data_IF_633489620603
#
_entry.id   IF_633489620603
#
_cell.length_a   1.000
_cell.length_b   1.000
_cell.length_c   1.000
_cell.angle_alpha   90.00
_cell.angle_beta   90.00
_cell.angle_gamma   90.00
#
_symmetry.space_group_name_H-M   'P 1'
#
loop_
_entity.id
_entity.type
_entity.pdbx_description
1 polymer ?
#
# COMPACT_ATOMS: atom_id res chain seq x y z
N UNK A 1 -5.19 10.17 -20.78
CA UNK A 1 -4.81 8.84 -20.92
C UNK A 1 -5.47 8.76 -19.31
N UNK A 2 -6.20 7.26 -18.57
CA UNK A 2 -6.58 7.06 -17.54
C UNK A 2 -5.62 7.83 -16.09
N UNK A 3 -5.85 8.04 -15.16
CA UNK A 3 -4.72 8.16 -14.26
C UNK A 3 -4.71 6.44 -13.04
N UNK A 4 -3.57 6.00 -13.55
CA UNK A 4 -3.13 5.46 -12.89
C UNK A 4 -2.63 4.67 -11.27
N UNK A 5 -3.60 3.65 -10.61
CA UNK A 5 -2.68 3.61 -9.25
C UNK A 5 -2.31 2.43 -9.22
N UNK A 6 -0.75 1.43 -8.51
CA UNK A 6 -0.87 0.16 -8.63
C UNK A 6 -1.07 0.04 -7.26
N UNK A 7 -1.59 -1.07 -6.74
CA UNK A 7 -1.60 -1.97 -5.29
C UNK A 7 -1.16 -3.02 -5.41
N UNK A 8 -0.03 -3.19 -4.52
CA UNK A 8 0.68 -4.27 -4.64
C UNK A 8 -0.21 -5.09 -2.58
N UNK A 9 0.23 -6.82 -2.88
CA UNK A 9 -0.68 -7.13 -1.67
C UNK A 9 0.43 -8.38 -1.62
N UNK A 10 0.81 -8.24 -0.11
CA UNK A 10 2.17 -9.37 -0.03
C UNK A 10 2.04 -9.93 1.51
N UNK A 11 2.41 -11.30 1.97
CA UNK A 11 2.38 -12.05 2.69
C UNK A 11 2.44 -11.50 4.18
N UNK A 12 1.82 -10.73 4.23
CA UNK A 12 1.44 -10.03 5.73
C UNK A 12 0.43 -9.90 5.93
N UNK A 13 0.49 -9.81 7.70
CA UNK A 13 -1.46 -9.85 8.68
C UNK A 13 -1.41 -8.38 8.10
N UNK A 14 -2.89 -8.43 7.73
CA UNK A 14 -3.61 -6.92 8.07
C UNK A 14 -3.71 -6.94 5.92
N UNK A 15 -4.26 -7.70 5.44
CA UNK A 15 -4.58 -7.63 4.47
C UNK A 15 -6.17 -6.64 3.68
N UNK A 16 -6.60 -6.52 5.23
CA UNK A 16 -7.96 -5.48 4.96
C UNK A 16 -7.48 -4.27 5.00
N UNK A 17 -5.88 -3.95 5.19
CA UNK A 17 -5.85 -2.16 4.48
C UNK A 17 -5.65 -2.50 2.71
N UNK A 18 -5.35 -3.23 2.20
CA UNK A 18 -4.87 -3.55 0.67
C UNK A 18 -6.00 -3.44 0.47
N UNK A 19 -7.32 -4.43 0.79
CA UNK A 19 -8.63 -4.17 0.38
C UNK A 19 -9.17 -2.73 0.85
N UNK A 20 -9.19 -2.49 1.51
CA UNK A 20 -9.49 -1.03 2.15
C UNK A 20 -9.25 -0.14 0.93
N UNK A 21 -7.90 0.04 0.66
CA UNK A 21 -7.02 0.75 -0.31
C UNK A 21 -7.54 0.51 -1.86
N UNK A 22 -8.49 -0.87 -2.18
CA UNK A 22 -9.17 -1.15 -3.43
C UNK A 22 -10.46 -0.36 -3.23
N UNK A 23 -11.42 -0.71 -2.53
CA UNK A 23 -12.60 -0.33 -2.00
C UNK A 23 -12.51 1.58 -2.15
N UNK A 24 -11.78 2.27 -1.48
CA UNK A 24 -11.88 3.65 -1.48
C UNK A 24 -11.34 4.20 -2.74
N UNK A 25 -10.44 3.91 -3.61
CA UNK A 25 -9.93 3.77 -4.92
C UNK A 25 -11.10 3.40 -5.70
N UNK A 26 -11.97 2.57 -5.52
CA UNK A 26 -13.02 2.39 -6.45
C UNK A 26 -14.23 3.69 -6.70
N UNK A 27 -14.05 4.30 -5.71
CA UNK A 27 -14.97 5.38 -5.57
C UNK A 27 -14.29 6.84 -6.83
N UNK A 28 -12.81 6.45 -6.89
CA UNK A 28 -12.27 7.67 -7.55
C UNK A 28 -12.47 7.33 -9.14
N UNK A 29 -11.65 8.51 -10.32
CA UNK A 29 -12.10 7.99 -11.41
C UNK A 29 -10.29 7.66 -11.84
N UNK A 30 -9.61 6.50 -11.06
CA UNK A 30 -8.47 6.23 -11.20
C UNK A 30 -7.98 4.65 -11.99
N UNK A 31 -7.89 4.45 -12.79
CA UNK A 31 -7.33 2.79 -13.32
C UNK A 31 -6.60 2.08 -12.13
N UNK A 32 -7.18 1.13 -11.14
CA UNK A 32 -6.40 0.62 -10.41
C UNK A 32 -6.06 -0.73 -10.60
N UNK A 33 -4.85 -0.78 -10.84
CA UNK A 33 -4.04 -2.09 -11.03
C UNK A 33 -3.29 -3.07 -9.47
N UNK A 34 -3.83 -3.98 -9.34
CA UNK A 34 -3.63 -5.54 -8.79
C UNK A 34 -2.71 -6.29 -9.21
N UNK A 35 -1.47 -6.30 -7.90
CA UNK A 35 -0.91 -6.76 -8.04
C UNK A 35 -0.38 -8.27 -6.32
N UNK A 36 -1.13 -9.07 -6.47
CA UNK A 36 -1.41 -9.86 -5.55
C UNK A 36 -0.52 -11.45 -4.90
N UNK A 37 0.15 -11.03 -4.04
CA UNK A 37 1.20 -12.30 -4.00
C UNK A 37 0.51 -13.76 -3.62
N UNK A 38 1.67 -14.84 -3.59
CA UNK A 38 0.85 -16.24 -3.66
C UNK A 38 0.53 -16.22 -2.01
N UNK A 39 1.64 -15.88 -1.28
CA UNK A 39 1.34 -15.69 0.43
C UNK A 39 0.71 -14.40 0.75
N UNK A 40 0.20 -13.46 -0.47
CA UNK A 40 -1.05 -12.82 -0.17
C UNK A 40 -2.30 -13.28 -0.12
N UNK A 41 -2.98 -14.22 -1.22
CA UNK A 41 -3.62 -15.07 -1.59
C UNK A 41 -4.07 -15.86 -0.25
N UNK A 42 -3.50 -16.30 0.54
CA UNK A 42 -3.08 -17.20 1.58
C UNK A 42 -3.92 -16.52 3.01
N UNK A 43 -3.01 -15.40 3.52
CA UNK A 43 -3.46 -14.42 3.91
C UNK A 43 -4.81 -13.87 3.87
N UNK A 44 -5.44 -13.91 2.35
CA UNK A 44 -7.10 -12.85 2.57
C UNK A 44 -8.18 -13.84 2.96
N UNK A 45 -7.44 -15.09 2.80
CA UNK A 45 -8.49 -16.26 2.68
C UNK A 45 -8.73 -16.54 3.97
N UNK A 46 -7.45 -16.58 5.13
CA UNK A 46 -7.55 -16.57 6.43
C UNK A 46 -7.71 -15.95 7.31
N UNK A 47 -7.31 -14.19 7.01
CA UNK A 47 -7.71 -13.33 7.76
C UNK A 47 -9.15 -12.51 7.72
N UNK A 48 -9.45 -12.46 6.25
CA UNK A 48 -10.40 -11.69 5.94
C UNK A 48 -11.77 -12.46 5.60
N UNK A 49 -12.87 -11.94 5.80
CA UNK A 49 -13.69 -12.19 5.14
C UNK A 49 -14.09 -11.81 4.01
N UNK A 50 -13.52 -12.54 3.53
CA UNK A 50 -13.40 -12.62 1.61
C UNK A 50 -12.49 -13.04 0.61
N UNK A 51 -13.32 -13.64 -0.11
CA UNK A 51 -12.42 -14.58 -1.25
C UNK A 51 -11.69 -13.74 -2.22
N UNK A 52 -10.20 -14.94 -2.62
CA UNK A 52 -9.42 -13.93 -3.29
C UNK A 52 -9.83 -13.50 -4.86
N UNK A 53 -11.23 -14.19 -5.19
CA UNK A 53 -11.57 -13.23 -6.42
C UNK A 53 -12.32 -12.04 -5.93
N UNK A 54 -13.15 -12.27 -4.83
CA UNK A 54 -13.95 -10.73 -4.82
C UNK A 54 -12.98 -9.57 -4.66
N UNK A 55 -11.91 -10.48 -3.81
CA UNK A 55 -10.56 -8.96 -3.45
C UNK A 55 -10.21 -8.35 -5.27
N UNK A 56 -10.12 -9.49 -5.83
CA UNK A 56 -9.70 -9.06 -7.80
C UNK A 56 -10.43 -8.63 -8.08
N UNK A 57 -12.46 -8.52 -7.93
CA UNK A 57 -12.88 -7.93 -8.57
C UNK A 57 -12.69 -6.20 -7.75
N UNK A 58 -12.14 -6.03 -7.04
CA UNK A 58 -12.15 -4.67 -6.55
C UNK A 58 -11.30 -3.83 -7.26
N UNK A 59 -10.47 -4.36 -8.72
CA UNK A 59 -9.26 -3.46 -9.07
C UNK A 59 -9.88 -3.93 -10.72
N UNK A 60 -9.39 -2.60 -11.48
CA UNK A 60 -9.87 -2.79 -12.90
C UNK A 60 -8.75 -3.53 -13.87
N UNK A 61 -7.57 -3.91 -13.76
CA UNK A 61 -6.45 -4.71 -14.08
C UNK A 61 -6.17 -5.60 -12.67
N UNK A 62 -6.09 -6.96 -13.26
CA UNK A 62 -5.43 -7.96 -12.00
C UNK A 62 -4.15 -8.36 -13.29
N UNK A 63 -2.97 -8.07 -12.16
CA UNK A 63 -1.77 -9.31 -12.71
C UNK A 63 -1.35 -10.41 -11.98
N UNK A 64 -0.76 -11.25 -13.04
CA UNK A 64 -0.03 -12.17 -12.38
C UNK A 64 1.24 -12.12 -11.61
N UNK A 65 2.11 -12.08 -10.35
CA UNK A 65 2.52 -11.61 -9.78
C UNK A 65 3.86 -12.03 -10.24
N UNK A 66 4.03 -13.03 -10.93
CA UNK A 66 5.14 -14.22 -11.79
C UNK A 66 5.36 -13.49 -13.10
N UNK A 67 4.25 -12.45 -13.73
CA UNK A 67 4.67 -11.86 -15.13
C UNK A 67 5.14 -10.69 -14.98
N UNK A 68 6.83 -10.69 -15.01
CA UNK A 68 7.79 -10.14 -14.74
C UNK A 68 7.55 -8.75 -16.21
N UNK A 69 6.58 -9.35 -17.09
CA UNK A 69 6.96 -8.81 -18.28
C UNK A 69 5.46 -7.86 -18.62
N UNK A 70 5.10 -8.12 -17.60
CA UNK A 70 3.50 -7.24 -17.69
C UNK A 70 3.87 -5.28 -17.63
N UNK A 71 2.84 -4.41 -18.03
CA UNK A 71 2.77 -2.98 -18.28
C UNK A 71 3.48 -2.10 -17.22
N UNK A 72 2.95 -2.88 -16.03
CA UNK A 72 3.65 -2.50 -14.61
C UNK A 72 5.17 -2.28 -14.67
N UNK A 73 5.85 -3.33 -14.76
CA UNK A 73 6.98 -3.42 -14.76
C UNK A 73 8.04 -2.53 -15.89
N UNK A 74 7.25 -1.92 -16.57
CA UNK A 74 8.12 -0.91 -17.70
C UNK A 74 7.80 0.95 -17.48
N UNK A 75 8.87 1.23 -17.28
CA UNK A 75 8.96 2.78 -16.91
C UNK A 75 7.88 3.31 -17.93
N UNK A 76 7.76 3.32 -19.10
CA UNK A 76 6.77 3.96 -19.98
C UNK A 76 5.54 3.80 -20.04
N UNK A 77 4.91 2.27 -18.77
CA UNK A 77 3.68 3.06 -18.21
C UNK A 77 3.51 3.68 -17.11
N UNK A 78 2.66 4.99 -17.36
CA UNK A 78 2.44 5.97 -16.24
C UNK A 78 1.47 5.62 -15.77
N UNK A 79 1.92 5.75 -14.36
CA UNK A 79 1.34 5.51 -13.03
C UNK A 79 1.59 6.74 -12.16
N UNK A 80 0.47 6.93 -11.36
CA UNK A 80 0.65 8.45 -9.99
C UNK A 80 1.47 7.84 -9.15
N UNK A 81 1.55 6.29 -8.61
CA UNK A 81 2.05 6.05 -7.72
C UNK A 81 2.14 4.06 -7.57
N UNK A 82 2.39 3.56 -6.06
CA UNK A 82 2.06 2.60 -6.00
C UNK A 82 2.57 2.51 -4.42
N UNK A 83 0.99 1.67 -4.26
CA UNK A 83 0.62 1.28 -2.34
C UNK A 83 1.09 0.21 -3.03
N UNK A 84 2.16 -0.30 -1.45
CA UNK A 84 2.19 -2.01 -1.29
C UNK A 84 1.45 -2.41 0.46
N UNK A 85 0.15 -2.52 0.36
CA UNK A 85 -0.57 -2.73 1.59
C UNK A 85 -1.17 -4.01 1.99
N UNK A 86 -0.90 -4.97 2.55
CA UNK A 86 0.54 -4.92 3.46
C UNK A 86 2.00 -5.54 3.15
N UNK A 87 3.00 -4.51 3.26
CA UNK A 87 4.21 -4.69 3.10
C UNK A 87 5.12 -5.91 4.29
N UNK A 88 5.27 -7.26 3.67
CA UNK A 88 5.95 -7.80 3.97
C UNK A 88 7.24 -7.77 4.52
N UNK A 89 8.24 -7.95 5.17
CA UNK A 89 9.58 -8.10 5.99
C UNK A 89 10.77 -8.52 4.63
N UNK A 90 9.87 -9.63 3.76
CA UNK A 90 10.77 -10.09 2.51
C UNK A 90 10.70 -9.05 1.85
N UNK A 91 9.41 -8.38 1.48
CA UNK A 91 9.03 -7.29 -0.01
C UNK A 91 9.76 -5.59 0.20
N UNK A 92 9.79 -5.23 1.78
CA UNK A 92 10.56 -4.56 2.16
C UNK A 92 12.11 -4.88 1.90
N UNK A 93 12.39 -6.01 2.23
CA UNK A 93 14.18 -6.29 1.87
C UNK A 93 14.15 -6.63 0.09
N UNK A 94 13.96 -7.08 -0.45
CA UNK A 94 13.76 -6.97 -2.29
C UNK A 94 14.23 -5.57 -2.24
N UNK A 95 13.04 -4.68 -2.33
CA UNK A 95 13.03 -3.17 -2.49
C UNK A 95 14.19 -2.61 -2.10
N UNK A 96 14.51 -3.04 -1.17
CA UNK A 96 15.34 -2.09 -0.43
C UNK A 96 17.15 -2.38 -0.75
N UNK A 97 17.55 -3.85 -1.76
CA UNK A 97 18.46 -4.67 -2.15
C UNK A 97 18.40 -4.23 -3.64
N UNK A 98 16.91 -3.98 -4.46
CA UNK A 98 16.87 -3.46 -6.01
C UNK A 98 16.19 -4.87 -6.57
N UNK A 99 16.05 -6.04 -5.71
CA UNK A 99 15.91 -7.59 -6.01
C UNK A 99 14.55 -7.35 -6.67
N UNK A 100 14.57 -7.62 -7.98
CA UNK A 100 12.98 -7.51 -8.40
C UNK A 100 12.43 -8.88 -8.81
N UNK A 101 12.79 -9.63 -8.50
CA UNK A 101 11.64 -11.46 -8.26
C UNK A 101 10.51 -11.77 -8.80
N UNK A 102 9.65 -10.79 -8.62
CA UNK A 102 8.46 -10.42 -8.60
C UNK A 102 8.16 -9.07 -9.26
N UNK A 103 6.73 -9.52 -10.07
CA UNK A 103 6.18 -8.05 -10.01
C UNK A 103 5.80 -7.22 -9.45
N UNK A 104 5.59 -7.35 -8.35
CA UNK A 104 5.32 -6.47 -7.29
C UNK A 104 6.73 -5.42 -6.64
N UNK A 105 8.15 -6.41 -6.79
CA UNK A 105 9.27 -5.95 -6.75
C UNK A 105 9.84 -5.16 -7.80
N UNK A 106 9.12 -5.49 -8.13
CA UNK A 106 9.47 -4.89 -10.02
C UNK A 106 9.10 -3.39 -10.35
N UNK A 107 7.93 -3.68 -10.31
CA UNK A 107 7.35 -2.09 -9.95
C UNK A 107 7.14 -1.39 -9.34
N UNK A 108 7.85 -1.67 -7.82
CA UNK A 108 8.45 -1.39 -6.79
C UNK A 108 9.63 -0.04 -7.55
N UNK A 109 10.97 -1.08 -7.94
CA UNK A 109 11.97 -0.77 -8.24
C UNK A 109 11.53 0.03 -9.69
N UNK A 110 10.82 0.12 -10.55
CA UNK A 110 10.07 1.22 -11.41
C UNK A 110 9.52 2.31 -10.74
N UNK A 111 8.79 2.55 -9.83
CA UNK A 111 8.19 3.50 -9.24
C UNK A 111 9.69 4.79 -9.10
N UNK A 112 10.26 4.13 -8.28
CA UNK A 112 11.52 4.48 -7.56
C UNK A 112 12.22 5.33 -8.84
N UNK A 113 12.91 4.61 -9.81
CA UNK A 113 13.59 4.69 -10.42
C UNK A 113 12.95 5.87 -11.30
N UNK A 114 11.69 5.97 -11.79
CA UNK A 114 11.02 7.11 -12.40
C UNK A 114 10.60 8.31 -11.35
N UNK A 115 11.21 8.23 -10.44
CA UNK A 115 10.54 9.29 -9.09
C UNK A 115 8.77 9.43 -8.76
N UNK A 116 7.99 8.39 -9.07
CA UNK A 116 7.03 8.50 -9.05
C UNK A 116 6.95 7.84 -7.24
N UNK A 117 5.46 8.52 -6.52
CA UNK A 117 5.51 7.97 -5.15
C UNK A 117 5.59 6.36 -4.86
N UNK A 118 6.05 5.62 -3.74
CA UNK A 118 6.00 4.64 -3.35
C UNK A 118 5.65 4.53 -2.24
N UNK A 119 4.48 4.22 -1.96
CA UNK A 119 4.07 3.89 0.01
C UNK A 119 4.15 2.54 0.14
N UNK A 120 4.84 2.44 1.56
CA UNK A 120 5.09 1.18 2.16
C UNK A 120 4.47 0.63 3.50
N UNK A 121 3.26 0.10 3.45
CA UNK A 121 2.86 -0.24 4.25
C UNK A 121 3.33 -1.84 5.31
N UNK A 122 4.60 -1.63 6.19
CA UNK A 122 5.58 -2.50 6.51
C UNK A 122 4.64 -3.03 7.71
N UNK A 123 4.79 -4.35 7.89
CA UNK A 123 3.72 -4.74 8.66
C UNK A 123 4.56 -6.08 9.48
N UNK A 124 4.97 -5.84 10.94
CA UNK A 124 5.81 -7.02 11.46
C UNK A 124 5.81 -6.51 13.16
N UNK A 125 6.18 -6.92 13.84
CA UNK A 125 6.07 -6.93 15.59
C UNK A 125 6.46 -7.93 16.45
N UNK A 126 7.72 -7.75 16.86
CA UNK A 126 8.83 -6.73 16.84
C UNK A 126 9.50 -5.76 15.80
N UNK A 127 10.92 -5.11 15.89
CA UNK A 127 11.13 -5.17 14.43
C UNK A 127 12.49 -5.19 15.13
N UNK A 128 13.38 -6.08 14.14
CA UNK A 128 14.85 -5.80 14.40
C UNK A 128 15.71 -5.30 13.48
N UNK A 129 16.83 -5.40 13.89
CA UNK A 129 17.97 -4.16 13.03
C UNK A 129 17.65 -4.72 11.76
N UNK A 130 17.80 -5.69 11.42
CA UNK A 130 17.69 -5.40 9.52
C UNK A 130 16.72 -5.26 8.86
N UNK A 131 14.99 -5.04 9.64
CA UNK A 131 14.06 -4.56 8.97
C UNK A 131 14.17 -2.96 9.59
N UNK A 132 14.89 -2.16 10.52
CA UNK A 132 14.78 -0.76 10.40
C UNK A 132 15.78 -0.89 9.42
N UNK A 133 17.07 -1.38 9.22
CA UNK A 133 17.84 -0.26 8.29
C UNK A 133 17.37 -0.74 6.55
N UNK A 134 16.56 -2.31 6.66
CA UNK A 134 15.69 -2.31 5.64
C UNK A 134 14.86 -0.89 4.92
N UNK A 135 14.03 -0.72 6.18
CA UNK A 135 13.37 0.81 6.46
C UNK A 135 14.02 2.23 6.04
N UNK A 136 14.99 2.12 6.60
CA UNK A 136 16.30 3.33 6.19
C UNK A 136 16.43 3.05 4.69
N UNK A 137 17.04 2.32 3.93
CA UNK A 137 17.29 2.09 2.47
C UNK A 137 16.60 2.44 1.77
N UNK A 138 15.14 1.87 1.72
CA UNK A 138 13.97 2.34 1.04
C UNK A 138 13.35 3.79 0.93
N UNK A 139 13.98 4.35 2.42
CA UNK A 139 13.61 5.89 2.60
C UNK A 139 14.57 6.50 1.73
N UNK A 140 15.54 5.96 2.11
CA UNK A 140 16.86 7.02 1.52
C UNK A 140 16.44 6.88 -0.75
N UNK A 141 15.79 5.64 -0.77
CA UNK A 141 15.66 5.75 -2.56
C UNK A 141 14.60 6.35 -2.70
N UNK A 142 13.78 7.27 -1.89
CA UNK A 142 12.49 7.71 -2.04
C UNK A 142 11.05 6.90 -1.78
N UNK A 143 11.10 5.95 -1.22
CA UNK A 143 9.84 5.49 -0.53
C UNK A 143 9.83 5.94 0.77
N UNK A 144 7.99 6.03 0.86
CA UNK A 144 7.62 6.74 2.14
C UNK A 144 7.12 5.20 2.70
N UNK A 145 7.96 4.65 3.58
CA UNK A 145 7.66 3.97 4.85
C UNK A 145 6.48 4.56 6.01
N UNK A 146 5.23 3.78 5.92
CA UNK A 146 3.85 4.13 6.26
C UNK A 146 3.54 2.85 7.08
N UNK A 147 3.83 2.65 8.40
CA UNK A 147 2.95 1.27 8.86
C UNK A 147 1.73 1.88 9.42
N UNK A 148 1.04 0.91 9.55
CA UNK A 148 -0.68 1.31 9.86
C UNK A 148 -0.31 1.24 11.21
N UNK A 149 -0.03 2.19 12.01
CA UNK A 149 -0.27 2.67 13.38
C UNK A 149 -1.77 3.57 13.37
N UNK A 150 -2.53 3.15 14.51
CA UNK A 150 -3.90 4.09 15.06
C UNK A 150 -3.24 5.14 14.80
N UNK A 151 -4.29 5.93 14.96
CA UNK A 151 -4.27 7.84 15.23
C UNK A 151 -5.19 7.92 16.12
N UNK A 152 -5.13 7.94 17.21
CA UNK A 152 -6.00 8.26 17.98
C UNK A 152 -6.49 9.37 18.61
N UNK A 153 -5.81 10.54 18.03
CA UNK A 153 -6.47 11.82 18.17
C UNK A 153 -7.57 11.97 17.22
N UNK A 154 -7.56 11.31 16.05
CA UNK A 154 -8.85 11.58 15.27
C UNK A 154 -10.10 10.67 15.49
N UNK A 155 -10.28 10.27 16.90
CA UNK A 155 -11.37 10.04 17.71
C UNK A 155 -12.48 8.86 17.28
N UNK A 156 -11.86 7.76 16.19
CA UNK A 156 -12.01 6.35 15.62
C UNK A 156 -13.18 5.70 16.40
N UNK A 157 -14.10 5.90 16.09
CA UNK A 157 -15.12 5.19 16.77
C UNK A 157 -15.23 3.68 16.37
N UNK A 158 -14.66 2.88 15.56
CA UNK A 158 -14.59 1.49 15.56
C UNK A 158 -13.35 0.97 14.92
N UNK A 159 -13.25 -0.05 14.78
CA UNK A 159 -12.16 -0.96 13.75
C UNK A 159 -11.72 -0.36 12.19
N UNK A 160 -13.14 -0.75 11.87
CA UNK A 160 -13.24 0.17 10.32
C UNK A 160 -13.36 1.38 10.55
N UNK A 161 -13.68 2.65 11.12
CA UNK A 161 -13.16 3.23 10.84
C UNK A 161 -11.67 4.07 11.00
N UNK A 162 -11.07 3.20 12.01
CA UNK A 162 -9.26 2.99 11.93
C UNK A 162 -8.58 2.86 10.77
N UNK A 163 -9.11 1.56 10.34
CA UNK A 163 -8.55 0.95 8.96
C UNK A 163 -9.15 2.06 7.93
N UNK A 164 -9.79 2.77 7.40
CA UNK A 164 -10.30 3.75 7.04
C UNK A 164 -9.38 4.55 6.78
N UNK A 165 -9.32 5.46 7.75
CA UNK A 165 -8.71 6.69 8.06
C UNK A 165 -7.29 6.37 7.74
N UNK A 166 -7.07 5.20 8.21
CA UNK A 166 -5.41 4.80 8.33
C UNK A 166 -4.85 4.74 6.51
N UNK A 167 -5.97 4.09 5.73
CA UNK A 167 -5.88 3.68 4.22
C UNK A 167 -6.04 4.66 3.65
N UNK A 168 -6.64 5.41 3.80
CA UNK A 168 -7.36 7.13 3.46
C UNK A 168 -5.39 7.88 3.43
N UNK A 169 -5.28 8.25 4.38
CA UNK A 169 -4.19 8.98 5.12
C UNK A 169 -2.72 7.91 3.97
N UNK A 170 -2.26 7.10 3.85
CA UNK A 170 -1.59 6.03 3.11
C UNK A 170 -1.69 6.60 1.66
N UNK A 171 -2.79 6.52 1.21
CA UNK A 171 -3.73 7.02 -0.25
C UNK A 171 -3.31 8.48 -0.70
N UNK A 172 -3.20 9.18 0.10
CA UNK A 172 -3.31 10.32 -0.05
C UNK A 172 -1.56 10.87 -0.13
N UNK A 173 -0.16 10.10 0.33
CA UNK A 173 0.99 9.86 0.33
C UNK A 173 1.17 10.17 -1.30
N UNK A 174 0.16 9.45 -2.23
CA UNK A 174 0.45 9.09 -3.44
C UNK A 174 -0.24 10.08 -4.46
N UNK A 175 -0.38 11.11 -3.72
CA UNK A 175 -1.57 12.35 -4.28
C UNK A 175 -2.79 11.79 -4.92
N UNK A 176 -3.63 10.95 -4.39
CA UNK A 176 -5.03 10.57 -4.55
C UNK A 176 -5.72 11.20 -4.02
N UNK A 177 -6.70 11.82 -4.93
CA UNK A 177 -8.13 13.00 -4.22
C UNK A 177 -9.19 11.62 -3.80
N UNK A 178 -8.81 10.85 -2.23
CA UNK A 178 -9.62 10.42 -0.90
C UNK A 178 -10.12 11.38 -0.08
N UNK A 179 -11.02 11.86 0.45
CA UNK A 179 -11.02 12.22 1.76
C UNK A 179 -10.20 11.48 2.99
N UNK A 180 -9.89 12.97 3.42
CA UNK A 180 -8.45 12.69 4.82
C UNK A 180 -8.98 13.40 5.94
N UNK A 181 -9.27 13.15 6.81
CA UNK A 181 -9.65 14.18 8.13
C UNK A 181 -8.57 15.30 8.26
N UNK A 182 -8.30 16.51 8.20
CA UNK A 182 -7.57 17.03 8.53
C UNK A 182 -7.54 17.30 9.64
N UNK A 183 -6.35 17.62 10.36
CA UNK A 183 -5.99 18.32 11.48
C UNK A 183 -6.41 19.71 12.12
N UNK A 184 -7.40 19.98 12.68
CA UNK A 184 -8.06 21.54 12.73
C UNK A 184 -7.37 21.86 14.12
N UNK A 185 -6.28 21.39 14.77
CA UNK A 185 -5.94 22.13 15.85
C UNK A 185 -6.47 21.68 17.00
N UNK A 186 -6.21 22.06 18.32
CA UNK A 186 -7.15 22.04 19.79
C UNK A 186 -7.99 23.24 19.91
N UNK A 187 -9.51 23.40 19.61
CA UNK A 187 -10.11 24.04 19.45
C UNK A 187 -10.05 24.76 21.43
N UNK A 188 -9.96 25.97 21.22
CA UNK A 188 -9.56 26.81 22.93
C UNK A 188 -10.69 26.24 23.90
N UNK A 189 -11.46 25.46 23.94
CA UNK A 189 -12.75 24.79 24.85
C UNK A 189 -11.86 23.67 25.64
N UNK A 190 -10.18 23.28 25.49
CA UNK A 190 -9.45 22.19 25.99
C UNK A 190 -8.54 23.09 26.58
N UNK A 191 -8.56 24.52 27.52
CA UNK A 191 -7.26 24.74 27.69
C UNK A 191 -7.82 23.94 29.49
N UNK A 192 -7.09 23.66 30.09
CA UNK A 192 -6.97 22.96 31.50
C UNK A 192 -7.11 24.22 32.94
#
# INVERSE_FOLDING_TARGET
MPQRIVIGMTGATGQIYGIRALQLLRETEYEVHLILSDAGKINVSQEADYEVSEVSELADVVHDVKNIGAETASGSFRTEGMLIAPCSMKTLSNIAHGSSGDLITRSADVALKERRPLVLMPREKPFNRIHLKNMLEVTDAGAIVFPPFPSFYQGPTDLDDMITRTTARALSQLSVDVEVDEWEGLSSSHSP
#
